data_IF_869554185166
#
_entry.id   IF_869554185166
#
_cell.length_a   1.000
_cell.length_b   1.000
_cell.length_c   1.000
_cell.angle_alpha   90.00
_cell.angle_beta   90.00
_cell.angle_gamma   90.00
#
_symmetry.space_group_name_H-M   'P 1'
#
loop_
_entity.id
_entity.type
_entity.pdbx_description
1 polymer ?
#
# COMPACT_ATOMS: atom_id res chain seq x y z
N UNK A 1 15.87 -8.53 1.14
CA UNK A 1 15.47 -7.49 1.91
C UNK A 1 15.62 -6.24 0.49
N UNK A 2 17.00 -5.68 0.45
CA UNK A 2 17.46 -4.48 -0.37
C UNK A 2 16.20 -4.47 -2.13
N UNK A 3 16.45 -4.85 -2.80
CA UNK A 3 15.41 -4.94 -3.60
C UNK A 3 13.93 -4.97 -3.56
N UNK A 4 14.00 -5.99 -2.78
CA UNK A 4 12.22 -6.16 -2.19
C UNK A 4 11.69 -4.80 -1.92
N UNK A 5 12.03 -4.72 -0.96
CA UNK A 5 11.85 -3.32 -0.44
C UNK A 5 11.74 -1.68 -1.22
N UNK A 6 12.95 -1.68 -2.06
CA UNK A 6 12.82 -0.82 -3.25
C UNK A 6 12.01 -1.09 -4.67
N UNK A 7 11.65 -2.48 -5.00
CA UNK A 7 10.01 -2.19 -5.58
C UNK A 7 9.06 -2.24 -5.03
N UNK A 8 9.09 -2.45 -3.83
CA UNK A 8 7.86 -2.10 -2.75
C UNK A 8 7.33 -0.79 -2.76
N UNK A 9 8.33 -0.25 -2.74
CA UNK A 9 8.40 1.39 -2.67
C UNK A 9 8.07 2.25 -4.01
N UNK A 10 8.67 1.48 -4.80
CA UNK A 10 7.98 1.99 -6.31
C UNK A 10 6.31 2.04 -7.03
N UNK A 11 6.05 0.29 -6.19
CA UNK A 11 4.84 0.15 -6.85
C UNK A 11 3.50 1.05 -6.11
N UNK A 12 4.23 1.26 -4.99
CA UNK A 12 3.34 2.27 -3.94
C UNK A 12 3.05 3.69 -4.71
N UNK A 13 4.37 4.15 -5.60
CA UNK A 13 4.51 5.59 -6.17
C UNK A 13 3.79 5.35 -7.70
N UNK A 14 4.29 4.17 -8.36
CA UNK A 14 3.21 3.66 -9.44
C UNK A 14 1.66 3.54 -9.34
N UNK A 15 0.90 3.13 -8.61
CA UNK A 15 -0.31 3.19 -7.92
C UNK A 15 -0.91 4.42 -8.58
N UNK A 16 -0.62 5.97 -7.23
CA UNK A 16 -1.38 7.12 -7.64
C UNK A 16 -0.78 7.38 -9.29
N UNK A 17 0.51 7.18 -9.57
CA UNK A 17 0.68 8.07 -10.43
C UNK A 17 -0.10 7.22 -11.66
N UNK A 18 -0.32 6.52 -11.98
CA UNK A 18 -0.82 5.28 -13.09
C UNK A 18 -2.48 5.33 -12.66
N UNK A 19 -3.03 5.51 -11.87
CA UNK A 19 -4.87 5.72 -11.60
C UNK A 19 -5.35 6.14 -12.31
N UNK A 20 -6.01 6.05 -13.03
CA UNK A 20 -7.36 7.16 -14.06
C UNK A 20 -7.93 7.79 -12.50
N UNK A 21 -7.66 9.31 -12.78
CA UNK A 21 -8.12 10.07 -11.56
C UNK A 21 -9.60 10.57 -12.97
N UNK A 22 -10.74 10.72 -12.95
CA UNK A 22 -11.65 11.21 -13.10
C UNK A 22 -13.02 11.10 -11.94
N UNK A 23 -13.73 12.29 -12.53
CA UNK A 23 -14.73 12.34 -11.59
C UNK A 23 -15.62 10.99 -11.43
N UNK A 24 -15.28 10.28 -10.45
CA UNK A 24 -16.46 9.58 -10.25
C UNK A 24 -17.54 9.62 -9.64
N UNK A 25 -18.21 10.49 -9.30
CA UNK A 25 -19.09 11.03 -8.91
C UNK A 25 -20.05 10.66 -9.81
N UNK A 26 -19.53 10.93 -11.34
CA UNK A 26 -20.19 10.90 -12.74
C UNK A 26 -20.57 9.43 -13.08
N UNK A 27 -21.52 9.30 -13.86
CA UNK A 27 -21.64 7.39 -14.34
C UNK A 27 -20.43 7.66 -15.26
N UNK A 28 -20.02 8.84 -16.14
CA UNK A 28 -19.26 8.55 -17.35
C UNK A 28 -17.66 8.94 -16.84
N UNK A 29 -17.37 9.73 -15.98
CA UNK A 29 -15.75 9.48 -15.25
C UNK A 29 -15.84 8.37 -14.47
N UNK A 30 -16.53 7.66 -13.60
CA UNK A 30 -16.64 6.55 -12.93
C UNK A 30 -16.24 5.18 -14.24
N UNK A 31 -17.01 5.43 -15.09
CA UNK A 31 -16.87 3.93 -16.25
C UNK A 31 -15.82 4.15 -16.70
N UNK A 32 -14.96 5.60 -17.14
CA UNK A 32 -13.96 6.28 -17.70
C UNK A 32 -12.59 5.69 -16.25
N UNK A 33 -12.34 5.37 -15.39
CA UNK A 33 -11.37 5.12 -14.77
C UNK A 33 -11.26 4.03 -14.28
N UNK A 34 -12.88 3.28 -13.94
CA UNK A 34 -12.88 1.83 -13.83
C UNK A 34 -12.81 1.02 -14.42
N UNK A 35 -13.12 1.55 -15.59
CA UNK A 35 -13.26 0.55 -17.15
C UNK A 35 -11.42 0.47 -17.91
N UNK A 36 -10.88 1.46 -16.99
CA UNK A 36 -9.83 1.26 -17.80
C UNK A 36 -8.64 0.30 -17.09
N UNK A 37 -7.55 -0.59 -18.05
CA UNK A 37 -6.91 -1.08 -17.82
C UNK A 37 -5.84 -0.82 -17.14
N UNK A 38 -5.53 0.70 -17.04
CA UNK A 38 -4.85 1.22 -15.97
C UNK A 38 -5.45 1.50 -14.84
N UNK A 39 -6.91 0.68 -14.05
CA UNK A 39 -7.32 0.73 -13.46
C UNK A 39 -7.11 -0.33 -12.27
N UNK A 40 -6.69 -1.38 -13.39
CA UNK A 40 -6.22 -2.76 -12.98
C UNK A 40 -4.76 -2.83 -12.15
N UNK A 41 -4.13 -2.47 -13.49
CA UNK A 41 -2.53 -2.44 -13.54
C UNK A 41 -2.34 -1.15 -12.24
N UNK A 42 -2.74 -0.45 -11.85
CA UNK A 42 -1.97 0.38 -10.57
C UNK A 42 -2.78 -0.68 -9.60
N UNK A 43 -4.00 -1.10 -8.81
CA UNK A 43 -4.24 -1.74 -8.27
C UNK A 43 -3.33 -2.96 -7.77
N UNK A 44 -3.07 -3.29 -9.03
CA UNK A 44 -2.28 -4.68 -8.68
C UNK A 44 -0.37 -3.82 -8.39
N UNK A 45 -0.13 -2.78 -8.37
CA UNK A 45 0.58 -2.41 -7.67
C UNK A 45 0.88 -2.14 -6.44
N UNK A 46 -0.21 -1.39 -5.67
CA UNK A 46 -0.46 -1.64 -4.57
C UNK A 46 -0.29 -2.97 -3.88
N UNK A 47 -0.99 -4.13 -4.52
CA UNK A 47 -1.65 -4.95 -3.95
C UNK A 47 -0.07 -5.79 -3.96
N UNK A 48 0.74 -5.99 -5.25
CA UNK A 48 2.39 -6.46 -5.42
C UNK A 48 2.65 -5.97 -4.11
N UNK A 49 2.50 -4.42 -4.12
CA UNK A 49 3.93 -3.62 -3.22
C UNK A 49 3.43 -4.22 -1.27
N UNK A 50 1.73 -4.55 -1.08
CA UNK A 50 1.42 -4.96 0.49
C UNK A 50 2.36 -6.78 0.29
N UNK A 51 2.66 -7.16 -0.77
CA UNK A 51 2.78 -8.57 -0.54
C UNK A 51 4.52 -8.74 -0.31
N UNK A 52 4.94 -7.91 -0.85
CA UNK A 52 6.25 -7.54 -1.11
C UNK A 52 7.20 -6.98 0.34
N UNK A 53 6.53 -6.22 1.28
CA UNK A 53 7.06 -5.41 2.20
C UNK A 53 7.29 -6.54 3.25
N UNK A 54 6.31 -7.08 3.54
CA UNK A 54 6.41 -8.15 5.01
C UNK A 54 7.90 -9.11 4.71
N UNK A 55 7.90 -9.33 3.71
CA UNK A 55 8.93 -10.23 2.91
C UNK A 55 10.27 -10.12 3.23
N UNK A 56 10.35 -8.41 2.73
CA UNK A 56 12.01 -7.75 3.37
C UNK A 56 11.64 -7.53 4.35
N UNK A 57 10.62 -7.28 5.43
CA UNK A 57 10.85 -7.10 7.26
C UNK A 57 11.51 -8.80 7.78
N UNK A 58 11.36 -9.45 7.16
CA UNK A 58 11.80 -11.09 7.47
C UNK A 58 12.64 -10.57 8.08
N UNK A 59 13.78 -10.08 7.34
CA UNK A 59 14.92 -9.68 7.68
C UNK A 59 15.38 -8.91 8.92
N UNK A 60 14.57 -8.18 9.15
CA UNK A 60 14.61 -7.29 9.66
C UNK A 60 13.76 -7.18 11.41
N UNK A 61 12.64 -7.57 11.52
CA UNK A 61 11.95 -7.98 12.38
C UNK A 61 10.28 -8.68 12.23
N UNK A 62 11.09 -10.28 12.44
CA UNK A 62 9.74 -10.99 12.47
C UNK A 62 8.63 -10.68 12.81
N UNK A 63 8.14 -10.34 14.04
CA UNK A 63 6.73 -10.02 14.60
C UNK A 63 6.68 -9.18 13.71
N UNK A 64 7.10 -7.65 13.31
CA UNK A 64 6.84 -6.94 12.33
C UNK A 64 6.56 -7.28 10.99
N UNK A 65 6.78 -7.84 10.52
CA UNK A 65 7.15 -9.40 9.07
C UNK A 65 5.31 -9.87 9.41
N UNK A 66 5.29 -10.50 10.49
CA UNK A 66 4.10 -11.48 10.85
C UNK A 66 3.05 -10.42 10.65
N UNK A 67 2.92 -9.47 11.62
CA UNK A 67 2.06 -8.43 12.16
C UNK A 67 1.82 -7.75 10.56
N UNK A 68 2.56 -7.35 9.48
CA UNK A 68 2.28 -6.61 8.52
C UNK A 68 1.69 -7.52 7.54
N UNK A 69 2.01 -8.99 7.38
CA UNK A 69 0.99 -10.12 6.53
C UNK A 69 -0.20 -10.40 6.98
N UNK A 70 -0.57 -10.00 7.97
CA UNK A 70 -2.09 -10.06 8.61
C UNK A 70 -2.70 -8.93 8.25
N UNK A 71 -2.14 -7.90 8.57
CA UNK A 71 -2.80 -6.24 7.88
C UNK A 71 -3.13 -6.22 6.35
N UNK A 72 -1.95 -7.06 5.34
CA UNK A 72 -2.36 -7.05 4.43
C UNK A 72 -2.85 -7.98 3.88
N UNK A 73 -2.97 -9.12 4.59
CA UNK A 73 -4.30 -10.48 4.72
C UNK A 73 -6.14 -9.81 4.55
N UNK A 74 -5.75 -8.66 5.66
CA UNK A 74 -7.44 -7.85 5.45
C UNK A 74 -7.42 -6.93 4.94
N UNK A 75 -6.45 -6.26 3.80
CA UNK A 75 -6.41 -5.32 3.07
C UNK A 75 -6.56 -5.80 1.74
N UNK A 76 -6.31 -6.88 0.93
CA UNK A 76 -5.65 -7.05 -0.05
C UNK A 76 -7.67 -7.81 -0.64
N UNK A 77 -8.55 -8.56 0.20
CA UNK A 77 -9.77 -8.64 -0.19
C UNK A 77 -10.54 -7.49 -1.20
N UNK A 78 -10.28 -6.38 -0.19
CA UNK A 78 -10.99 -4.57 -0.36
C UNK A 78 -10.36 -4.38 -1.99
N UNK A 79 -9.11 -4.53 -1.62
CA UNK A 79 -8.06 -4.30 -3.62
C UNK A 79 -8.65 -5.29 -4.32
N UNK A 80 -8.89 -6.86 -4.12
CA UNK A 80 -9.49 -7.15 -5.11
C UNK A 80 -10.88 -7.11 -5.65
N UNK A 81 -11.70 -6.57 -4.33
CA UNK A 81 -12.91 -6.05 -5.11
C UNK A 81 -12.83 -4.64 -6.16
N UNK A 82 -12.30 -3.88 -5.48
CA UNK A 82 -12.03 -2.85 -5.86
C UNK A 82 -11.39 -2.84 -7.54
N UNK A 83 -10.50 -3.47 -7.38
CA UNK A 83 -9.78 -3.95 -8.97
C UNK A 83 -10.36 -4.56 -9.60
N UNK A 84 -10.56 -5.96 -9.46
CA UNK A 84 -11.36 -6.54 -10.26
C UNK A 84 -13.01 -6.45 -10.44
N UNK A 85 -13.44 -6.10 -9.42
CA UNK A 85 -14.72 -6.12 -9.40
C UNK A 85 -15.45 -4.74 -9.55
N UNK A 86 -15.33 -3.41 -9.61
CA UNK A 86 -15.05 -2.25 -10.04
C UNK A 86 -15.04 -2.28 -11.76
N UNK A 87 -14.07 -2.93 -12.16
CA UNK A 87 -13.60 -3.11 -13.41
C UNK A 87 -14.72 -3.98 -14.24
N UNK A 88 -15.07 -4.72 -13.57
CA UNK A 88 -16.17 -5.78 -14.71
C UNK A 88 -17.38 -4.91 -14.64
N UNK A 89 -17.64 -4.49 -13.31
CA UNK A 89 -19.18 -3.63 -13.55
C UNK A 89 -18.76 -2.27 -14.07
N UNK A 90 -18.17 -1.86 -14.46
CA UNK A 90 -17.56 -0.30 -14.96
C UNK A 90 -18.57 -0.13 -16.24
N UNK A 91 -19.24 -1.15 -17.28
CA UNK A 91 -19.96 -1.13 -18.05
C UNK A 91 -21.40 -0.84 -17.41
N UNK A 92 -22.36 -1.04 -16.22
CA UNK A 92 -23.12 -1.31 -15.67
C UNK A 92 -24.06 0.16 -16.12
N UNK A 93 -25.06 0.17 -16.18
CA UNK A 93 -25.82 1.58 -16.35
C UNK A 93 -26.00 2.15 -14.44
N UNK A 94 -25.92 0.80 -13.91
CA UNK A 94 -26.37 1.49 -12.43
C UNK A 94 -24.63 1.41 -11.34
N UNK A 95 -23.57 1.70 -12.23
CA UNK A 95 -22.14 1.71 -11.47
C UNK A 95 -22.00 2.52 -10.71
N UNK A 96 -22.67 3.68 -9.92
CA UNK A 96 -22.38 4.41 -9.27
C UNK A 96 -23.04 3.71 -7.85
N UNK A 97 -23.90 3.25 -7.81
CA UNK A 97 -24.63 2.23 -6.76
C UNK A 97 -24.09 1.29 -6.53
N UNK A 98 -23.69 0.34 -7.38
CA UNK A 98 -23.10 -1.23 -7.53
C UNK A 98 -21.46 -0.41 -6.78
N UNK A 99 -20.39 0.57 -7.31
CA UNK A 99 -19.30 0.88 -6.72
C UNK A 99 -19.97 1.50 -4.98
N UNK A 100 -20.77 2.04 -4.91
CA UNK A 100 -20.85 2.36 -3.39
C UNK A 100 -21.33 1.11 -2.53
N UNK A 101 -21.56 0.27 -3.07
CA UNK A 101 -22.08 -0.84 -2.51
C UNK A 101 -20.87 -1.43 -1.90
N UNK A 102 -19.75 -2.02 -3.03
CA UNK A 102 -18.45 -2.41 -2.79
C UNK A 102 -17.95 -1.59 -1.70
N UNK A 103 -17.75 -0.60 -2.33
CA UNK A 103 -16.73 0.58 -1.15
C UNK A 103 -17.85 0.54 0.14
N UNK A 104 -18.96 1.07 0.46
CA UNK A 104 -18.99 1.21 1.91
C UNK A 104 -19.55 0.12 2.51
N UNK A 105 -19.74 -1.44 2.23
CA UNK A 105 -19.83 -2.41 2.51
C UNK A 105 -19.17 -2.43 4.18
N UNK A 106 -19.90 -2.37 5.44
CA UNK A 106 -19.83 -2.10 6.51
C UNK A 106 -18.27 -3.07 6.89
N UNK A 107 -18.56 -4.45 6.72
CA UNK A 107 -17.48 -5.16 6.53
C UNK A 107 -16.23 -5.15 6.07
N UNK A 108 -16.46 -5.01 4.52
CA UNK A 108 -15.47 -4.51 4.08
C UNK A 108 -14.35 -3.67 4.73
N UNK A 109 -15.11 -2.63 4.31
CA UNK A 109 -14.68 -1.05 4.90
C UNK A 109 -13.66 -1.29 6.44
N UNK A 110 -14.81 -2.10 7.78
CA UNK A 110 -14.01 -2.51 8.50
C UNK A 110 -12.88 -3.25 8.35
N UNK A 111 -12.84 -3.92 7.35
CA UNK A 111 -11.55 -5.34 7.61
C UNK A 111 -10.11 -4.54 6.98
N UNK A 112 -10.77 -3.62 6.11
CA UNK A 112 -9.62 -2.74 4.87
C UNK A 112 -9.25 -2.17 6.37
N UNK A 113 -9.87 -1.67 6.90
CA UNK A 113 -9.41 -0.47 7.78
C UNK A 113 -8.42 -1.13 9.07
N UNK A 114 -8.69 -2.01 9.47
CA UNK A 114 -8.28 -2.69 10.72
C UNK A 114 -6.82 -3.32 10.10
N UNK A 115 -7.03 -3.56 8.80
CA UNK A 115 -5.54 -3.92 7.98
C UNK A 115 -4.39 -3.30 7.86
N UNK A 116 -5.21 -1.77 7.04
CA UNK A 116 -3.97 -0.68 7.35
C UNK A 116 -3.98 -0.35 8.38
N UNK A 117 -4.50 -0.28 9.95
CA UNK A 117 -4.18 0.32 10.81
C UNK A 117 -2.74 -0.84 11.22
N UNK A 118 -3.22 -2.08 10.91
CA UNK A 118 -2.46 -3.00 11.42
C UNK A 118 -0.77 -3.49 10.66
N UNK A 119 -0.90 -2.83 9.38
CA UNK A 119 0.50 -2.52 8.65
C UNK A 119 0.93 -1.39 9.18
N UNK A 120 0.31 -0.38 9.80
CA UNK A 120 0.80 0.67 10.70
C UNK A 120 1.46 0.73 11.60
N UNK A 121 0.84 -0.40 12.77
CA UNK A 121 1.57 -0.62 13.73
C UNK A 121 2.54 -1.35 13.63
N UNK A 122 2.39 -2.18 12.32
CA UNK A 122 3.73 -3.01 11.74
C UNK A 122 5.21 -2.17 11.84
N UNK A 123 5.11 -1.59 10.80
CA UNK A 123 6.12 0.03 10.76
C UNK A 123 6.45 0.67 11.62
N UNK A 124 5.68 0.90 12.68
CA UNK A 124 5.91 1.91 13.71
C UNK A 124 6.94 0.32 14.43
N UNK A 125 6.36 -0.42 14.69
CA UNK A 125 7.32 -1.41 15.36
C UNK A 125 9.25 -1.63 15.07
N UNK A 126 9.03 -1.78 13.41
CA UNK A 126 10.06 -1.28 12.99
C UNK A 126 10.90 -0.28 12.88
N UNK A 127 10.35 1.24 13.06
CA UNK A 127 10.85 2.25 13.51
C UNK A 127 11.42 2.21 14.89
N UNK A 128 10.59 1.59 16.34
CA UNK A 128 11.38 1.29 17.73
C UNK A 128 12.12 0.73 17.35
N UNK A 129 13.01 -0.35 16.62
CA UNK A 129 13.65 -1.38 16.71
C UNK A 129 14.85 -0.78 16.30
N UNK A 130 14.76 0.03 15.24
CA UNK A 130 15.91 0.57 14.53
C UNK A 130 16.52 1.82 14.63
N UNK A 131 15.30 3.13 15.15
CA UNK A 131 15.18 4.40 15.58
C UNK A 131 16.03 5.05 14.74
N UNK A 132 16.37 4.53 13.32
CA UNK A 132 16.72 5.75 12.36
C UNK A 132 15.61 6.32 11.90
N UNK A 133 16.48 7.39 11.05
CA UNK A 133 15.43 8.56 10.37
C UNK A 133 14.42 7.78 9.24
N UNK A 134 15.45 6.67 8.72
CA UNK A 134 14.41 5.75 7.50
C UNK A 134 13.56 5.13 7.83
N UNK A 135 13.82 4.21 9.03
CA UNK A 135 12.75 3.80 9.76
C UNK A 135 11.28 4.16 10.07
N UNK A 136 11.58 5.74 10.35
CA UNK A 136 10.50 7.00 11.26
C UNK A 136 9.97 7.04 9.17
N UNK A 137 10.57 7.53 8.54
CA UNK A 137 10.01 7.49 7.44
C UNK A 137 9.17 6.56 6.86
N UNK A 138 9.63 5.41 7.04
CA UNK A 138 8.75 3.70 7.00
C UNK A 138 7.63 4.49 7.02
N UNK A 139 7.56 4.35 8.51
CA UNK A 139 6.45 4.07 9.48
C UNK A 139 5.47 5.59 8.90
N UNK A 140 5.64 6.21 9.12
CA UNK A 140 5.38 7.35 8.52
C UNK A 140 4.26 7.12 7.40
N UNK A 141 5.28 6.75 6.57
CA UNK A 141 4.73 6.54 5.14
C UNK A 141 2.90 5.42 5.23
N UNK A 142 3.25 4.11 6.31
CA UNK A 142 2.10 3.21 6.26
C UNK A 142 1.01 3.90 7.50
N UNK A 143 1.70 5.06 8.35
CA UNK A 143 0.52 5.32 9.59
C UNK A 143 0.19 6.45 8.61
N UNK A 144 0.01 7.14 7.48
CA UNK A 144 -0.54 7.74 7.08
C UNK A 144 -1.93 7.70 5.70
N UNK A 145 -0.91 5.75 5.66
CA UNK A 145 -1.75 5.28 4.81
C UNK A 145 -3.35 5.16 4.65
N UNK A 146 -4.31 5.26 5.55
CA UNK A 146 -5.57 5.34 5.68
C UNK A 146 -5.80 7.07 5.67
N UNK A 147 -5.04 7.72 6.20
CA UNK A 147 -5.50 8.96 5.70
C UNK A 147 -5.12 9.91 4.19
N UNK A 148 -4.52 9.15 3.70
CA UNK A 148 -4.71 9.53 1.99
C UNK A 148 -5.79 9.35 1.17
N UNK A 149 -6.35 8.48 1.76
CA UNK A 149 -7.62 7.65 0.96
C UNK A 149 -8.79 8.91 1.05
N UNK A 150 -8.57 9.93 1.73
CA UNK A 150 -9.55 11.12 2.22
C UNK A 150 -9.02 12.61 1.32
N UNK A 151 -7.99 12.59 0.58
CA UNK A 151 -7.17 13.46 -0.10
C UNK A 151 -7.08 13.35 -1.84
N UNK A 152 -7.42 14.71 -2.10
CA UNK A 152 -6.98 14.93 -3.39
C UNK A 152 -5.93 14.02 -4.48
N UNK A 153 -5.97 13.74 -5.72
CA UNK A 153 -4.73 13.53 -6.35
C UNK A 153 -3.73 13.49 -5.89
N UNK A 154 -3.36 14.71 -5.88
CA UNK A 154 -1.74 15.48 -5.64
C UNK A 154 -1.49 14.78 -4.66
N UNK A 155 -1.99 14.55 -3.50
CA UNK A 155 -1.51 14.43 -2.08
C UNK A 155 -1.61 13.02 -2.09
N UNK A 156 -2.38 11.84 -2.75
CA UNK A 156 -2.23 10.62 -2.75
C UNK A 156 -0.88 10.56 -3.45
N UNK A 157 -0.66 11.28 -5.04
CA UNK A 157 0.51 11.33 -5.77
C UNK A 157 1.96 11.11 -4.54
N UNK A 158 2.07 12.47 -3.78
CA UNK A 158 2.91 13.11 -2.69
C UNK A 158 3.12 11.56 -1.84
N UNK A 159 2.20 11.33 -1.06
CA UNK A 159 1.78 10.23 -0.39
C UNK A 159 2.63 8.81 -1.14
N UNK A 160 2.76 8.52 -2.26
CA UNK A 160 3.33 7.28 -2.88
C UNK A 160 4.85 7.95 -3.00
N UNK A 161 5.25 9.36 -3.10
CA UNK A 161 6.66 9.59 -3.23
C UNK A 161 7.16 9.63 -1.47
N UNK A 162 6.27 9.64 -0.37
CA UNK A 162 7.02 9.38 0.61
C UNK A 162 7.16 7.61 1.02
N UNK A 163 6.07 6.79 0.21
CA UNK A 163 6.56 5.57 0.29
C UNK A 163 7.73 4.88 -0.13
N UNK A 164 7.85 5.42 -1.78
CA UNK A 164 9.28 5.18 -2.39
C UNK A 164 10.18 5.53 -1.62
N UNK A 165 10.31 6.91 -1.02
CA UNK A 165 11.61 7.60 -0.10
C UNK A 165 11.60 6.73 1.32
N UNK A 166 10.72 6.28 1.89
CA UNK A 166 10.19 5.31 3.30
C UNK A 166 11.40 4.30 3.14
N UNK A 167 10.63 3.71 1.72
CA UNK A 167 11.01 2.03 1.74
C UNK A 167 12.47 2.31 0.97
N UNK A 168 13.10 2.86 0.34
CA UNK A 168 14.25 3.21 -0.29
C UNK A 168 15.30 3.44 0.37
N UNK A 169 15.01 4.54 1.14
CA UNK A 169 16.18 4.59 2.05
C UNK A 169 16.00 3.57 3.63
N UNK A 170 15.08 3.14 3.47
CA UNK A 170 15.19 2.12 4.91
C UNK A 170 15.78 0.64 4.28
N UNK A 171 15.60 0.19 3.04
CA UNK A 171 16.65 -1.04 2.60
C UNK A 171 17.76 -0.72 2.18
N UNK A 172 18.32 0.48 2.05
CA UNK A 172 20.10 0.89 1.64
C UNK A 172 20.42 1.25 3.16
N UNK A 173 19.91 1.72 4.16
CA UNK A 173 20.65 1.85 5.42
C UNK A 173 20.52 0.64 6.03
N UNK A 174 19.62 -0.80 5.60
CA UNK A 174 19.62 -1.54 6.61
C UNK A 174 21.02 -2.39 5.77
N UNK A 175 21.02 -2.46 4.57
CA UNK A 175 21.87 -3.28 3.46
C UNK A 175 22.98 -2.50 3.69
N UNK A 176 23.49 -1.53 4.11
CA UNK A 176 24.73 -0.78 4.71
C UNK A 176 25.25 -1.28 5.89
N UNK A 177 24.38 -1.37 6.66
CA UNK A 177 24.61 -1.83 8.07
C UNK A 177 24.95 -2.76 8.41
N UNK A 178 24.09 -3.81 7.35
CA UNK A 178 24.94 -5.55 7.53
C UNK A 178 26.36 -5.39 7.13
N UNK A 179 26.28 -4.91 5.42
CA UNK A 179 28.29 -5.22 5.17
C UNK A 179 28.88 -4.57 6.21
N UNK A 180 28.75 -3.64 7.35
CA UNK A 180 29.64 -3.22 7.92
C UNK A 180 29.89 -4.30 9.55
N UNK A 181 28.86 -5.43 9.58
CA UNK A 181 28.68 -5.94 10.66
C UNK A 181 28.03 -7.11 10.41
N UNK A 182 29.13 -8.05 9.63
CA UNK A 182 28.17 -9.30 9.35
C UNK A 182 27.98 -10.39 10.23
N UNK A 183 28.07 -10.05 11.82
CA UNK A 183 27.62 -10.62 12.67
C UNK A 183 26.18 -10.26 12.85
N UNK A 184 25.85 -9.55 12.52
CA UNK A 184 24.12 -8.91 12.44
C UNK A 184 23.21 -9.95 11.50
N UNK A 185 23.68 -10.58 10.59
CA UNK A 185 23.35 -11.61 9.34
C UNK A 185 23.19 -12.46 9.96
N UNK A 186 23.21 -13.26 11.24
CA UNK A 186 23.09 -14.43 11.70
C UNK A 186 22.86 -15.01 13.09
N UNK A 187 21.92 -13.39 13.40
CA UNK A 187 21.18 -13.41 14.61
C UNK A 187 19.56 -13.29 14.33
#
# INVERSE_FOLDING_TARGET
MKWTLTTAGLLFLLYPVFRPWEDETTTAGAAAAMGSPAWVASHLFAMIGFILVPIALLEIHRTAAITFWVGAGLTLPYYGAEDFGLHEIAAQPNILELAESVRYNPVAVTTFAVGLVTMGVAAVMVALKLRTLPAILFAAGFALFLPQFFTPPAIRIAHGVLMIVGCVWLAWDSARSEAKDPQLAAS
#
